data_IF_475234025210
#
_entry.id   IF_475234025210
#
_cell.length_a   1.000
_cell.length_b   1.000
_cell.length_c   1.000
_cell.angle_alpha   90.00
_cell.angle_beta   90.00
_cell.angle_gamma   90.00
#
_symmetry.space_group_name_H-M   'P 1'
#
loop_
_entity.id
_entity.type
_entity.pdbx_description
1 polymer ?
#
# COMPACT_ATOMS: atom_id res chain seq x y z
N UNK A 1 -9.53 -13.80 5.78
CA UNK A 1 -9.87 -12.85 5.97
C UNK A 1 -10.92 -12.91 5.20
N UNK A 2 -12.50 -12.05 5.62
CA UNK A 2 -13.71 -12.39 5.12
C UNK A 2 -13.61 -11.47 3.99
N UNK A 3 -14.18 -11.18 2.81
CA UNK A 3 -14.34 -10.35 2.25
C UNK A 3 -15.27 -9.46 2.14
N UNK A 4 -15.19 -7.90 2.95
CA UNK A 4 -16.20 -7.23 3.19
C UNK A 4 -17.33 -7.07 2.03
N UNK A 5 -18.76 -7.08 2.40
CA UNK A 5 -19.57 -6.97 2.17
C UNK A 5 -19.47 -5.48 1.29
N UNK A 6 -20.24 -5.16 0.13
CA UNK A 6 -20.44 -3.59 -0.48
C UNK A 6 -20.70 -2.76 0.40
N UNK A 7 -21.77 -2.99 0.97
CA UNK A 7 -22.53 -2.26 1.94
C UNK A 7 -21.71 -1.99 3.48
N UNK A 8 -20.59 -2.86 3.77
CA UNK A 8 -20.03 -2.43 4.92
C UNK A 8 -18.61 -1.82 4.27
N UNK A 9 -18.26 -2.16 3.54
CA UNK A 9 -17.39 -0.78 2.55
C UNK A 9 -17.74 0.43 2.45
N UNK A 10 -18.66 0.82 2.29
CA UNK A 10 -19.34 1.80 1.88
C UNK A 10 -19.95 2.47 3.66
N UNK A 11 -19.92 1.83 4.49
CA UNK A 11 -20.22 2.26 5.98
C UNK A 11 -18.87 2.74 6.13
N UNK A 12 -17.38 1.92 6.29
CA UNK A 12 -16.08 2.35 6.57
C UNK A 12 -15.73 3.36 5.52
N UNK A 13 -16.16 3.81 4.71
CA UNK A 13 -15.48 4.88 4.00
C UNK A 13 -16.28 6.16 4.35
N UNK A 14 -17.75 5.78 4.37
CA UNK A 14 -18.41 7.21 5.03
C UNK A 14 -17.93 7.95 6.74
N UNK A 15 -17.64 6.36 7.57
CA UNK A 15 -17.84 6.27 8.75
C UNK A 15 -16.23 7.06 9.19
N UNK A 16 -15.31 6.60 8.41
CA UNK A 16 -14.01 6.44 8.43
C UNK A 16 -13.14 7.78 7.44
N UNK A 17 -13.83 7.98 6.72
CA UNK A 17 -13.36 9.21 5.57
C UNK A 17 -13.62 9.81 4.98
N UNK A 18 -14.87 10.32 5.51
CA UNK A 18 -15.94 11.05 5.36
C UNK A 18 -16.27 11.45 3.52
N UNK A 19 -15.92 10.00 3.02
CA UNK A 19 -15.74 10.37 1.59
C UNK A 19 -17.57 10.21 1.31
N UNK A 20 -17.90 10.73 0.64
CA UNK A 20 -19.13 10.72 -0.27
C UNK A 20 -19.31 10.10 -1.47
N UNK A 21 -20.08 8.58 -1.28
CA UNK A 21 -19.99 7.34 -2.18
C UNK A 21 -20.61 7.43 -3.35
N UNK A 22 -21.49 8.89 -3.50
CA UNK A 22 -22.52 8.69 -4.57
C UNK A 22 -21.43 9.82 -5.23
N UNK A 23 -20.88 10.81 -4.94
CA UNK A 23 -19.33 11.57 -5.55
C UNK A 23 -18.37 10.69 -6.15
N UNK A 24 -18.23 9.49 -5.14
CA UNK A 24 -17.28 8.64 -5.55
C UNK A 24 -17.72 7.95 -6.82
N UNK A 25 -18.53 7.76 -6.78
CA UNK A 25 -18.91 6.76 -8.73
C UNK A 25 -19.08 7.92 -9.38
N UNK A 26 -19.24 8.95 -9.00
CA UNK A 26 -19.08 9.98 -10.47
C UNK A 26 -17.67 10.22 -10.95
N UNK A 27 -16.74 10.01 -9.59
CA UNK A 27 -15.15 10.47 -9.74
C UNK A 27 -14.79 8.70 -10.85
N UNK A 28 -15.27 8.09 -10.60
CA UNK A 28 -14.75 6.64 -10.81
C UNK A 28 -14.80 6.93 -12.35
N UNK A 29 -16.50 7.15 -12.61
CA UNK A 29 -16.76 7.64 -14.14
C UNK A 29 -16.04 8.62 -15.39
N UNK A 30 -15.68 9.34 -14.62
CA UNK A 30 -14.72 10.55 -14.65
C UNK A 30 -13.42 10.23 -14.66
N UNK A 31 -12.55 9.08 -13.80
CA UNK A 31 -11.81 8.72 -13.82
C UNK A 31 -11.02 7.87 -15.00
N UNK A 32 -12.50 6.82 -15.61
CA UNK A 32 -12.14 5.58 -16.84
C UNK A 32 -12.35 6.92 -18.15
N UNK A 33 -13.52 7.79 -18.40
CA UNK A 33 -12.93 8.65 -19.21
C UNK A 33 -11.69 9.59 -19.39
N UNK A 34 -11.34 9.58 -18.57
CA UNK A 34 -10.02 10.56 -18.65
C UNK A 34 -8.91 9.32 -19.16
N UNK A 35 -9.06 8.20 -18.46
CA UNK A 35 -7.81 7.27 -18.96
C UNK A 35 -8.01 6.52 -19.95
N UNK A 36 -8.98 6.60 -20.51
CA UNK A 36 -9.54 6.13 -21.97
C UNK A 36 -8.84 7.12 -23.30
N UNK A 37 -8.94 8.55 -22.96
CA UNK A 37 -7.99 9.64 -23.68
C UNK A 37 -6.53 9.04 -23.40
N UNK A 38 -5.94 8.04 -22.65
CA UNK A 38 -4.40 8.15 -22.29
C UNK A 38 -3.97 7.32 -22.89
N UNK A 39 -3.69 7.29 -24.19
CA UNK A 39 -2.40 6.22 -25.22
C UNK A 39 -1.56 5.77 -24.64
N UNK A 40 -1.02 6.26 -24.00
CA UNK A 40 0.03 5.90 -23.26
C UNK A 40 0.40 4.87 -21.73
N UNK A 41 -0.92 5.51 -21.26
CA UNK A 41 -0.96 4.50 -20.20
C UNK A 41 -1.84 2.38 -20.17
N UNK A 42 -1.22 1.72 -19.65
CA UNK A 42 -1.94 0.34 -20.25
C UNK A 42 -3.28 0.03 -19.96
N UNK A 43 -4.19 -0.05 -20.72
CA UNK A 43 -5.46 -0.43 -20.84
C UNK A 43 -6.34 -1.23 -19.71
N UNK A 44 -5.27 -2.22 -19.05
CA UNK A 44 -5.95 -3.41 -18.71
C UNK A 44 -6.32 -2.81 -16.68
N UNK A 45 -6.06 -1.52 -16.58
CA UNK A 45 -6.67 -0.98 -15.26
C UNK A 45 -8.44 -0.45 -15.44
N UNK A 46 -8.86 -0.98 -14.35
CA UNK A 46 -10.97 -0.56 -14.51
C UNK A 46 -10.62 -0.20 -13.41
N UNK A 47 -12.33 0.26 -13.13
CA UNK A 47 -12.87 1.02 -11.67
C UNK A 47 -12.70 0.67 -10.53
N UNK A 48 -12.32 -0.88 -9.66
CA UNK A 48 -11.86 -0.82 -8.53
C UNK A 48 -10.37 -0.59 -8.30
N UNK A 49 -9.64 -0.20 -9.43
CA UNK A 49 -8.27 0.30 -9.19
C UNK A 49 -8.53 1.57 -9.51
N UNK A 50 -9.45 2.08 -9.80
CA UNK A 50 -9.65 3.79 -9.82
C UNK A 50 -10.24 4.60 -8.43
N UNK A 51 -10.93 3.61 -8.07
CA UNK A 51 -11.69 3.46 -6.74
C UNK A 51 -10.63 3.54 -5.45
N UNK A 52 -10.02 2.83 -5.41
CA UNK A 52 -8.45 2.81 -4.24
C UNK A 52 -7.71 4.36 -4.42
N UNK A 53 -7.51 4.97 -5.22
CA UNK A 53 -6.40 6.20 -5.93
C UNK A 53 -7.39 7.19 -5.47
N UNK A 54 -8.73 7.65 -5.73
CA UNK A 54 -9.64 8.39 -5.35
C UNK A 54 -9.67 8.47 -3.86
N UNK A 55 -9.97 7.26 -3.20
CA UNK A 55 -10.36 7.00 -1.90
C UNK A 55 -8.65 7.41 -0.94
N UNK A 56 -7.54 7.12 -1.56
CA UNK A 56 -6.25 7.56 -0.93
C UNK A 56 -5.96 9.05 -1.05
N UNK A 57 -6.72 9.89 -2.38
CA UNK A 57 -6.18 10.97 -2.76
C UNK A 57 -7.62 12.00 -2.21
N UNK A 58 -8.28 11.36 -1.17
CA UNK A 58 -9.70 12.17 -0.46
C UNK A 58 -10.74 12.88 -1.61
N UNK A 59 -10.83 11.89 -2.72
CA UNK A 59 -11.69 12.63 -3.86
C UNK A 59 -10.88 13.45 -4.48
N UNK A 60 -9.48 13.70 -3.91
CA UNK A 60 -9.17 15.10 -5.03
C UNK A 60 -8.70 14.13 -6.39
N UNK A 61 -9.61 14.22 -7.82
CA UNK A 61 -9.19 14.05 -8.70
C UNK A 61 -7.82 14.63 -9.83
N UNK A 62 -6.99 15.63 -9.77
CA UNK A 62 -6.03 15.66 -9.65
C UNK A 62 -4.73 15.09 -9.22
N UNK A 63 -4.74 15.15 -8.09
CA UNK A 63 -4.05 14.19 -6.74
C UNK A 63 -4.28 12.55 -6.99
N UNK A 64 -5.35 12.01 -7.57
CA UNK A 64 -5.24 11.04 -7.76
C UNK A 64 -4.76 10.20 -9.21
N UNK A 65 -5.07 11.16 -10.31
CA UNK A 65 -4.50 11.23 -11.59
C UNK A 65 -2.96 10.83 -11.66
N UNK A 66 -2.34 12.10 -10.56
CA UNK A 66 -0.55 12.28 -10.33
C UNK A 66 -0.13 11.08 -9.86
N UNK A 67 -1.22 10.33 -8.77
CA UNK A 67 -0.28 9.25 -8.04
C UNK A 67 -0.78 7.75 -9.04
N UNK A 68 -1.86 7.56 -10.11
CA UNK A 68 -2.05 6.40 -10.75
C UNK A 68 -0.59 6.79 -11.84
N UNK A 69 -0.51 7.78 -12.05
CA UNK A 69 0.68 8.07 -13.61
C UNK A 69 2.07 7.11 -12.80
N UNK A 70 2.14 7.89 -11.84
CA UNK A 70 3.14 7.79 -10.65
C UNK A 70 3.07 6.24 -10.42
N UNK A 71 2.50 5.81 -10.16
CA UNK A 71 2.46 4.11 -10.22
C UNK A 71 2.42 3.76 -11.49
N UNK A 72 1.99 4.12 -12.41
CA UNK A 72 2.40 3.14 -13.22
C UNK A 72 3.69 3.21 -14.41
N UNK A 73 4.38 4.57 -13.59
CA UNK A 73 5.59 4.53 -14.47
C UNK A 73 6.56 3.98 -13.45
N UNK A 74 5.98 3.94 -11.94
CA UNK A 74 6.84 3.04 -11.10
C UNK A 74 7.19 1.65 -11.58
N UNK A 75 5.98 0.79 -11.72
CA UNK A 75 6.03 -0.36 -12.79
C UNK A 75 7.04 -0.53 -13.75
N UNK A 76 7.60 0.67 -14.78
CA UNK A 76 8.20 0.62 -15.89
C UNK A 76 9.89 0.47 -15.57
N UNK A 77 9.72 1.75 -14.79
CA UNK A 77 11.44 1.81 -14.31
C UNK A 77 11.98 1.45 -13.16
N UNK A 78 11.45 0.92 -12.26
CA UNK A 78 11.56 -0.22 -11.28
C UNK A 78 10.93 -1.82 -11.23
N UNK A 79 11.42 -2.06 -12.52
CA UNK A 79 10.85 -3.82 -12.98
C UNK A 79 11.71 -4.48 -12.40
N UNK A 80 12.60 -4.74 -11.52
CA UNK A 80 12.98 -5.36 -10.19
C UNK A 80 12.31 -5.76 -9.36
N UNK A 81 10.98 -4.52 -9.18
CA UNK A 81 10.28 -5.05 -7.55
C UNK A 81 8.77 -5.15 -8.54
N UNK A 82 8.21 -4.64 -9.53
CA UNK A 82 7.13 -4.98 -10.11
C UNK A 82 7.20 -5.99 -11.21
N UNK A 83 7.81 -6.52 -12.21
CA UNK A 83 7.88 -7.67 -12.68
C UNK A 83 8.14 -9.20 -12.11
N UNK A 84 7.92 -9.91 -13.36
CA UNK A 84 8.25 -11.36 -12.34
C UNK A 84 7.79 -12.01 -11.04
N UNK A 85 7.05 -11.18 -10.75
CA UNK A 85 6.15 -11.54 -9.40
C UNK A 85 5.28 -12.87 -9.94
N UNK A 86 6.44 -13.96 -9.06
CA UNK A 86 5.69 -15.59 -9.07
C UNK A 86 5.78 -15.52 -7.19
N UNK A 87 4.85 -16.15 -6.84
CA UNK A 87 4.37 -16.73 -5.90
C UNK A 87 4.54 -18.17 -5.62
N UNK A 88 5.03 -18.94 -6.33
CA UNK A 88 5.36 -20.48 -6.38
C UNK A 88 6.96 -20.64 -6.02
N UNK A 89 7.78 -20.07 -5.49
CA UNK A 89 9.04 -20.34 -4.90
C UNK A 89 8.57 -19.89 -3.69
N UNK A 90 8.68 -20.98 -2.75
CA UNK A 90 8.62 -20.93 -1.22
C UNK A 90 10.24 -19.85 -0.55
N UNK A 91 11.08 -19.73 -1.61
CA UNK A 91 12.34 -18.77 -1.58
C UNK A 91 12.38 -16.93 -2.00
N UNK A 92 10.35 -16.91 -2.57
CA UNK A 92 10.13 -15.85 -2.50
C UNK A 92 9.21 -15.41 -2.09
N UNK A 93 9.06 -16.13 -0.95
CA UNK A 93 8.00 -15.58 0.08
C UNK A 93 9.43 -15.54 1.61
N UNK A 94 10.65 -15.46 1.36
CA UNK A 94 11.74 -15.10 2.09
C UNK A 94 11.92 -13.65 2.73
N UNK A 95 11.65 -12.81 1.40
CA UNK A 95 11.41 -11.19 1.60
C UNK A 95 10.29 -10.81 2.75
N UNK A 96 9.20 -11.65 2.44
CA UNK A 96 8.06 -11.29 3.30
C UNK A 96 8.33 -11.57 4.95
N UNK A 97 9.60 -12.42 5.20
CA UNK A 97 10.03 -12.74 6.48
C UNK A 97 10.40 -11.63 7.09
N UNK A 98 10.90 -10.49 6.33
CA UNK A 98 11.40 -9.13 6.96
C UNK A 98 10.19 -8.12 6.65
N UNK A 99 9.34 -8.59 5.74
CA UNK A 99 7.93 -7.43 5.86
C UNK A 99 6.98 -7.87 6.85
N UNK A 100 7.59 -8.59 7.89
CA UNK A 100 6.56 -8.70 9.22
C UNK A 100 7.08 -7.46 9.99
N UNK A 101 5.86 -6.72 10.09
CA UNK A 101 5.70 -5.78 10.65
C UNK A 101 6.96 -6.07 12.55
N UNK A 102 7.85 -5.43 12.54
CA UNK A 102 8.42 -5.83 13.53
C UNK A 102 8.04 -5.49 15.10
N UNK A 103 6.65 -5.82 15.38
CA UNK A 103 6.86 -5.63 16.56
C UNK A 103 8.17 -5.81 17.60
N UNK A 104 8.41 -5.05 17.22
CA UNK A 104 9.79 -4.91 18.51
C UNK A 104 9.95 -5.08 19.56
N UNK A 105 10.06 -6.49 19.93
CA UNK A 105 9.91 -7.44 21.28
C UNK A 105 11.39 -6.58 21.73
N UNK A 106 11.07 -5.85 22.56
CA UNK A 106 12.14 -5.75 24.06
C UNK A 106 13.38 -5.42 23.30
N UNK A 107 13.68 -5.05 22.41
CA UNK A 107 15.24 -4.77 21.69
C UNK A 107 15.43 -3.18 21.97
N UNK A 108 15.39 -2.31 22.79
CA UNK A 108 15.77 -1.28 23.21
C UNK A 108 17.18 -0.60 22.61
N UNK A 109 17.80 -1.69 22.28
CA UNK A 109 19.66 -1.51 21.46
C UNK A 109 19.20 -1.22 20.10
N UNK A 110 18.54 -1.89 19.66
CA UNK A 110 18.20 -1.56 18.34
C UNK A 110 17.29 -0.34 17.74
N UNK A 111 16.76 0.12 18.22
CA UNK A 111 15.79 1.28 18.42
C UNK A 111 16.99 2.00 18.71
N UNK A 112 17.81 2.62 19.61
CA UNK A 112 18.61 4.12 20.31
C UNK A 112 19.40 3.81 18.55
N UNK A 113 19.78 3.24 17.60
CA UNK A 113 20.30 3.45 16.16
C UNK A 113 19.66 4.26 15.18
N UNK A 114 18.48 3.76 15.42
CA UNK A 114 17.48 4.45 14.43
C UNK A 114 16.96 5.72 14.84
N UNK A 115 17.67 7.02 14.07
CA UNK A 115 17.45 8.41 14.26
C UNK A 115 16.03 8.83 14.40
N UNK A 116 15.51 9.71 15.33
CA UNK A 116 14.25 10.03 14.91
C UNK A 116 13.97 10.92 14.25
N UNK A 117 14.92 11.16 13.04
CA UNK A 117 13.87 11.56 12.01
C UNK A 117 14.01 10.54 10.55
N UNK A 118 13.89 9.24 10.73
CA UNK A 118 14.13 8.77 9.63
C UNK A 118 12.70 7.85 10.27
N UNK A 119 11.78 8.11 11.78
CA UNK A 119 10.57 7.43 11.68
C UNK A 119 9.44 8.69 11.29
N UNK A 120 8.42 7.94 10.79
CA UNK A 120 7.40 9.00 9.67
C UNK A 120 6.97 9.53 11.39
N UNK A 121 6.21 10.71 11.33
CA UNK A 121 5.93 11.27 12.13
C UNK A 121 4.43 10.56 13.14
N UNK A 122 4.33 9.50 12.47
CA UNK A 122 3.05 8.78 12.05
C UNK A 122 3.65 7.39 13.72
N UNK A 123 5.02 7.47 13.46
CA UNK A 123 5.51 6.33 14.09
C UNK A 123 5.46 6.50 15.68
N UNK A 124 4.45 5.44 16.18
CA UNK A 124 4.67 5.54 17.92
C UNK A 124 5.56 4.18 17.70
N UNK A 125 6.70 4.40 18.97
CA UNK A 125 7.02 3.40 19.60
C UNK A 125 6.49 2.75 20.90
N UNK A 126 5.80 2.07 20.73
CA UNK A 126 4.68 1.33 21.54
C UNK A 126 5.71 0.65 22.54
N UNK A 127 6.27 1.08 23.30
CA UNK A 127 6.78 0.44 24.31
C UNK A 127 6.56 -0.71 25.38
N UNK A 128 5.45 -1.66 24.98
CA UNK A 128 5.07 -2.43 25.56
C UNK A 128 3.26 -2.02 25.74
N UNK A 129 2.92 -1.22 25.34
CA UNK A 129 1.79 -0.53 25.14
C UNK A 129 0.49 -0.90 23.98
N UNK A 130 1.22 -2.06 23.62
CA UNK A 130 0.17 -2.14 22.32
C UNK A 130 -1.28 -2.65 22.75
N UNK A 131 -1.96 -2.73 23.94
CA UNK A 131 -2.86 -3.37 24.23
C UNK A 131 -3.77 -1.92 24.20
N UNK A 132 -3.60 -0.54 24.65
CA UNK A 132 -3.81 0.70 24.50
C UNK A 132 -4.44 1.15 22.82
N UNK A 133 -3.66 0.11 22.08
CA UNK A 133 -4.46 1.45 20.77
C UNK A 133 -4.74 0.25 19.61
N UNK A 134 -4.51 -0.92 20.09
CA UNK A 134 -4.94 -2.12 19.58
C UNK A 134 -5.35 -3.37 20.35
N UNK A 135 -6.88 -3.39 19.76
CA UNK A 135 -7.63 -4.46 20.52
C UNK A 135 -7.17 -5.72 20.44
N UNK A 136 -7.15 -6.39 21.60
CA UNK A 136 -6.57 -7.87 22.19
C UNK A 136 -7.27 -8.90 21.00
N UNK A 137 -8.45 -9.10 20.14
CA UNK A 137 -8.36 -9.75 19.18
C UNK A 137 -7.63 -9.59 17.64
N UNK A 138 -7.16 -8.01 17.93
CA UNK A 138 -6.47 -8.15 16.50
C UNK A 138 -5.06 -8.58 16.32
N UNK A 139 -4.45 -8.59 17.94
CA UNK A 139 -3.36 -9.17 18.19
C UNK A 139 -2.83 -10.48 18.43
N UNK A 140 -1.85 -11.05 18.21
CA UNK A 140 -1.42 -12.18 18.15
C UNK A 140 -1.11 -13.02 19.69
N UNK A 141 -1.68 -14.29 20.37
CA UNK A 141 -1.64 -14.36 21.91
C UNK A 141 -0.06 -14.25 22.05
N UNK A 142 1.17 -14.53 20.90
CA UNK A 142 2.35 -14.21 21.37
C UNK A 142 3.20 -13.06 22.14
N UNK A 143 1.66 -12.40 21.46
CA UNK A 143 2.15 -10.42 21.67
C UNK A 143 1.50 -9.98 22.69
N UNK A 144 0.43 -10.86 23.14
CA UNK A 144 -0.24 -10.37 24.82
C UNK A 144 -1.76 -10.31 24.26
N UNK A 145 -2.05 -10.55 22.79
CA UNK A 145 -3.40 -10.80 22.75
C UNK A 145 -4.61 -11.87 22.72
N UNK A 146 -5.51 -12.08 22.08
CA UNK A 146 -6.42 -13.25 21.52
C UNK A 146 -6.25 -13.85 20.95
N UNK A 147 -6.14 -13.35 19.71
CA UNK A 147 -6.10 -13.48 18.08
C UNK A 147 -5.29 -15.25 18.06
N UNK A 148 -4.95 -15.59 16.93
CA UNK A 148 -4.10 -16.77 16.38
C UNK A 148 -2.55 -16.54 16.96
N UNK A 149 -1.73 -17.81 17.01
CA UNK A 149 -0.49 -16.91 17.17
C UNK A 149 -0.17 -17.10 15.82
N UNK A 150 1.33 -16.15 15.88
CA UNK A 150 2.30 -15.69 15.11
C UNK A 150 2.30 -16.84 13.73
N UNK A 151 2.35 -17.87 14.20
CA UNK A 151 2.96 -19.09 13.21
C UNK A 151 1.93 -19.86 12.45
N UNK A 152 0.35 -19.63 13.10
CA UNK A 152 -1.13 -20.09 12.62
C UNK A 152 -0.92 -18.77 11.31
N UNK A 153 -1.07 -17.38 12.05
CA UNK A 153 -1.01 -15.60 10.92
C UNK A 153 -0.29 -16.44 9.79
N UNK A 154 1.29 -16.68 9.83
CA UNK A 154 2.13 -16.74 8.75
C UNK A 154 1.43 -17.43 7.83
N UNK A 155 1.36 -18.84 8.22
CA UNK A 155 1.22 -19.69 7.46
C UNK A 155 -0.44 -19.58 6.78
N UNK A 156 -1.76 -19.06 7.35
CA UNK A 156 -2.48 -18.35 6.57
C UNK A 156 -2.35 -17.34 5.37
N UNK A 157 -1.07 -16.66 6.03
CA UNK A 157 -0.09 -15.77 5.09
C UNK A 157 0.01 -16.44 3.97
N UNK A 158 0.62 -16.92 4.22
CA UNK A 158 1.17 -17.56 2.67
C UNK A 158 0.32 -18.36 2.42
N UNK A 159 -0.66 -19.15 2.54
CA UNK A 159 -1.89 -19.73 1.98
C UNK A 159 -2.22 -18.65 1.01
N UNK A 160 -2.77 -17.60 1.69
CA UNK A 160 -3.35 -16.74 0.86
C UNK A 160 -2.68 -16.39 -0.43
N UNK A 161 -1.42 -15.92 -0.24
CA UNK A 161 -1.06 -15.54 -0.92
C UNK A 161 -0.82 -16.13 -2.65
N UNK A 162 -0.25 -17.55 -2.30
CA UNK A 162 -0.30 -18.91 -2.92
C UNK A 162 -2.02 -18.79 -3.43
N UNK A 163 -3.55 -18.84 -3.08
CA UNK A 163 -4.22 -19.19 -3.15
C UNK A 163 -4.25 -17.70 -4.10
N UNK A 164 -3.86 -16.17 -4.37
CA UNK A 164 -4.11 -15.40 -4.87
C UNK A 164 -2.87 -14.86 -5.71
N UNK A 165 -2.41 -16.10 -6.23
CA UNK A 165 -0.60 -16.16 -6.76
C UNK A 165 -1.04 -15.74 -8.28
N UNK A 166 -2.39 -15.86 -8.92
CA UNK A 166 -2.48 -15.19 -10.13
C UNK A 166 -2.79 -14.07 -10.36
N UNK A 167 -3.58 -13.25 -9.10
CA UNK A 167 -3.26 -11.63 -9.48
C UNK A 167 -2.01 -11.06 -9.03
N UNK A 168 -1.27 -11.61 -8.70
CA UNK A 168 0.17 -11.11 -8.41
C UNK A 168 0.85 -10.76 -9.68
N UNK A 169 0.78 -12.48 -10.49
CA UNK A 169 1.66 -12.85 -11.69
C UNK A 169 0.85 -11.95 -12.77
N UNK A 170 -0.80 -11.35 -12.54
CA UNK A 170 -1.16 -10.54 -13.84
C UNK A 170 -0.80 -9.64 -13.43
N UNK A 171 -0.46 -9.00 -12.22
CA UNK A 171 -0.05 -7.98 -11.45
C UNK A 171 1.12 -7.18 -12.06
N UNK A 172 2.32 -8.28 -11.89
CA UNK A 172 3.79 -8.35 -12.59
C UNK A 172 3.50 -7.91 -14.32
N UNK A 173 2.43 -8.32 -14.99
CA UNK A 173 2.59 -8.66 -16.54
C UNK A 173 2.12 -6.90 -16.93
N UNK A 174 1.18 -6.41 -16.01
CA UNK A 174 0.80 -4.84 -16.49
C UNK A 174 2.12 -4.08 -16.54
N UNK A 175 1.74 -3.94 -18.10
CA UNK A 175 3.09 -3.30 -18.65
C UNK A 175 2.48 -1.92 -19.93
N UNK A 176 2.85 -1.02 -19.39
CA UNK A 176 2.49 0.31 -20.39
C UNK A 176 2.58 -0.75 -21.45
N UNK A 177 2.10 0.40 -22.79
CA UNK A 177 1.44 -0.05 -24.35
C UNK A 177 2.33 0.84 -25.03
N UNK A 178 3.35 2.20 -24.50
CA UNK A 178 3.57 3.23 -24.54
C UNK A 178 4.54 3.44 -24.19
N UNK A 179 5.60 4.62 -24.21
CA UNK A 179 6.78 5.36 -23.75
C UNK A 179 5.40 6.21 -22.47
N UNK A 180 5.96 6.34 -21.31
CA UNK A 180 4.81 6.85 -20.25
C UNK A 180 5.77 8.09 -20.37
N UNK A 181 5.02 9.56 -21.14
CA UNK A 181 5.92 11.10 -20.39
C UNK A 181 6.09 11.12 -19.25
N UNK A 182 7.49 11.26 -19.13
CA UNK A 182 8.13 11.63 -17.48
C UNK A 182 7.74 12.98 -17.41
N UNK A 183 7.12 13.36 -16.85
CA UNK A 183 7.22 14.64 -15.51
C UNK A 183 8.32 14.86 -15.32
N UNK A 184 8.99 15.82 -15.19
CA UNK A 184 10.41 16.34 -14.80
C UNK A 184 10.05 15.74 -13.66
N UNK A 185 9.23 16.42 -12.92
CA UNK A 185 9.03 16.67 -11.40
C UNK A 185 9.01 15.29 -10.30
N UNK A 186 9.05 13.94 -11.45
CA UNK A 186 8.93 12.65 -11.04
C UNK A 186 10.58 12.36 -10.83
N UNK A 187 11.62 13.27 -11.59
CA UNK A 187 12.43 12.28 -11.79
C UNK A 187 13.12 12.52 -10.55
N UNK A 188 13.01 13.02 -9.19
CA UNK A 188 13.27 13.73 -8.14
C UNK A 188 12.88 13.39 -7.33
N UNK A 189 11.78 12.41 -6.98
CA UNK A 189 10.79 12.37 -5.94
C UNK A 189 10.75 10.65 -5.88
N UNK A 190 11.29 10.22 -5.29
CA UNK A 190 10.68 8.96 -5.49
C UNK A 190 10.71 8.52 -3.36
N UNK A 191 10.93 9.72 -2.71
CA UNK A 191 11.02 9.98 -1.71
C UNK A 191 10.07 10.93 -0.54
N UNK A 192 9.66 12.26 -1.17
CA UNK A 192 9.25 13.54 -1.04
C UNK A 192 7.89 13.14 -0.69
N UNK A 193 7.16 12.46 -0.69
CA UNK A 193 5.65 12.75 -0.70
C UNK A 193 5.52 11.61 0.49
N UNK A 194 6.52 11.05 1.35
CA UNK A 194 6.28 10.44 2.48
C UNK A 194 6.74 10.95 3.78
N UNK A 195 7.20 12.23 3.14
CA UNK A 195 7.18 12.77 4.50
C UNK A 195 8.34 14.42 3.93
N UNK A 196 7.89 15.32 4.47
CA UNK A 196 8.53 16.44 3.94
C UNK A 196 9.74 16.38 4.72
N UNK A 197 11.03 15.96 4.17
CA UNK A 197 12.37 16.20 4.89
C UNK A 197 12.44 17.56 4.54
N UNK A 198 12.61 18.68 5.30
CA UNK A 198 13.22 19.97 5.20
C UNK A 198 14.69 19.45 4.81
N UNK A 199 15.46 20.30 4.14
CA UNK A 199 16.77 20.04 3.76
C UNK A 199 17.23 21.01 5.46
N UNK A 200 18.39 19.82 5.70
CA UNK A 200 19.00 20.41 6.96
C UNK A 200 20.22 21.63 6.90
N UNK A 201 20.25 22.39 7.42
CA UNK A 201 21.31 23.58 6.54
C UNK A 201 22.35 23.32 7.58
N UNK A 202 23.19 22.68 7.13
CA UNK A 202 24.26 22.81 8.04
C UNK A 202 25.46 23.97 8.33
N UNK A 203 25.36 24.94 9.14
CA UNK A 203 26.10 26.08 9.37
C UNK A 203 27.56 25.28 9.38
#
# INVERSE_FOLDING_TARGET
>A
MEVLTSEEETRILTETSNIDVDKLEHYIDLFEKWFDGQKHLPKTYGGSCFKKFLIWAKLDFEKAKKRFVKFCYNTVTHKEFFCNRSITLKTELEPLKYLQITILKENEDLLKHIPPQCLPQDCTILKGKFLKHIPPQCLPQDCGGSSETLQQLKKKLEQHFVDNSKFYVDLGNLQPTGPIPIPEEYKDNYSNEFGSFRKLNID
#
